data_IF_912647637489
#
_entry.id   IF_912647637489
#
_cell.length_a   1.000
_cell.length_b   1.000
_cell.length_c   1.000
_cell.angle_alpha   90.00
_cell.angle_beta   90.00
_cell.angle_gamma   90.00
#
_symmetry.space_group_name_H-M   'P 1'
#
loop_
_entity.id
_entity.type
_entity.pdbx_description
1 polymer ?
#
# COMPACT_ATOMS: atom_id res chain seq x y z
N UNK A 1 -41.44 -53.08 25.02
CA UNK A 1 -41.70 -51.74 24.86
C UNK A 1 -40.73 -50.61 24.36
N UNK A 2 -41.49 -50.09 22.71
CA UNK A 2 -40.45 -49.65 22.23
C UNK A 2 -39.47 -47.88 22.90
N UNK A 3 -38.13 -47.90 22.22
CA UNK A 3 -37.92 -46.65 22.53
C UNK A 3 -38.40 -45.27 21.92
N UNK A 4 -38.37 -44.08 22.02
CA UNK A 4 -37.22 -43.32 22.10
C UNK A 4 -37.31 -41.92 22.99
N UNK A 5 -36.83 -40.48 22.77
CA UNK A 5 -35.33 -40.21 21.96
C UNK A 5 -34.05 -39.41 22.98
N UNK A 6 -33.30 -38.90 22.14
CA UNK A 6 -32.47 -38.44 22.41
C UNK A 6 -33.08 -36.67 21.84
N UNK A 7 -32.57 -35.77 22.52
CA UNK A 7 -31.55 -34.44 21.46
C UNK A 7 -31.25 -33.55 22.48
N UNK A 8 -30.41 -32.84 21.80
CA UNK A 8 -29.26 -31.57 22.67
C UNK A 8 -29.48 -30.26 22.23
N UNK A 9 -28.43 -29.40 22.61
CA UNK A 9 -29.40 -28.16 23.22
C UNK A 9 -28.21 -26.97 23.59
N UNK A 10 -27.59 -26.79 22.65
CA UNK A 10 -27.00 -25.17 22.88
C UNK A 10 -26.07 -24.50 24.22
N UNK A 11 -25.11 -24.48 24.13
CA UNK A 11 -24.35 -23.53 25.19
C UNK A 11 -23.96 -22.32 24.36
N UNK A 12 -24.34 -20.95 24.77
CA UNK A 12 -24.24 -19.59 23.82
C UNK A 12 -22.90 -19.02 25.34
N UNK A 13 -22.16 -18.81 24.28
CA UNK A 13 -20.99 -17.95 24.83
C UNK A 13 -21.61 -16.71 24.98
N UNK A 14 -21.86 -15.75 25.96
CA UNK A 14 -21.76 -14.18 26.57
C UNK A 14 -20.80 -13.57 27.31
N UNK A 15 -19.75 -12.82 26.30
CA UNK A 15 -19.13 -12.15 27.41
C UNK A 15 -19.01 -11.17 26.50
N UNK A 16 -19.44 -9.76 27.01
CA UNK A 16 -19.32 -9.42 28.12
C UNK A 16 -19.05 -7.82 28.25
N UNK A 17 -19.07 -6.65 27.44
CA UNK A 17 -19.01 -5.60 27.62
C UNK A 17 -18.83 -4.33 29.28
N UNK A 18 -17.77 -4.62 29.58
CA UNK A 18 -17.68 -3.60 30.94
C UNK A 18 -17.22 -2.41 30.59
N UNK A 19 -18.25 -1.40 31.03
CA UNK A 19 -18.01 0.41 31.27
C UNK A 19 -18.73 0.07 32.87
N UNK A 20 -17.68 0.89 33.62
CA UNK A 20 -17.26 1.46 34.73
C UNK A 20 -17.14 2.61 34.90
N UNK A 21 -17.66 3.55 34.91
CA UNK A 21 -18.62 4.10 35.95
C UNK A 21 -18.15 4.98 37.25
N UNK A 22 -18.30 6.29 36.96
CA UNK A 22 -18.00 7.06 38.23
C UNK A 22 -19.04 8.10 38.50
N UNK A 23 -19.46 8.62 39.20
CA UNK A 23 -20.23 9.62 40.37
C UNK A 23 -21.01 10.78 39.56
N UNK A 24 -22.20 10.41 40.10
CA UNK A 24 -23.05 11.33 39.76
C UNK A 24 -23.42 12.51 41.72
N UNK A 25 -22.83 13.39 41.22
CA UNK A 25 -23.57 14.55 42.14
C UNK A 25 -22.93 16.01 41.83
N UNK A 26 -23.80 17.15 41.29
CA UNK A 26 -23.24 18.32 41.30
C UNK A 26 -24.43 18.95 40.39
N UNK A 27 -25.87 19.65 41.18
CA UNK A 27 -25.89 20.82 40.25
C UNK A 27 -26.95 21.66 38.99
N UNK A 28 -28.13 21.36 38.58
CA UNK A 28 -28.92 21.40 38.12
C UNK A 28 -29.25 23.22 38.02
N UNK A 29 -28.20 23.79 37.24
CA UNK A 29 -28.42 24.99 36.41
C UNK A 29 -28.67 24.96 34.81
N UNK A 30 -29.94 25.23 34.65
CA UNK A 30 -30.90 25.25 33.51
C UNK A 30 -29.81 25.89 32.63
N UNK A 31 -29.52 26.64 31.18
CA UNK A 31 -28.81 27.76 30.28
C UNK A 31 -30.11 28.65 30.76
N UNK A 32 -28.74 29.82 30.54
CA UNK A 32 -29.38 31.16 30.67
C UNK A 32 -30.86 31.41 29.36
N UNK A 33 -31.44 32.29 29.11
CA UNK A 33 -32.32 32.73 27.70
C UNK A 33 -30.83 33.16 27.00
N UNK A 34 -30.91 32.76 25.54
CA UNK A 34 -30.05 33.72 24.85
C UNK A 34 -30.79 34.90 24.10
N UNK A 35 -30.21 35.41 24.16
CA UNK A 35 -30.97 37.01 23.72
C UNK A 35 -30.39 36.89 22.17
N UNK A 36 -31.66 37.38 20.94
CA UNK A 36 -31.63 37.27 19.66
C UNK A 36 -30.58 38.28 19.33
N UNK A 37 -29.66 37.48 18.12
CA UNK A 37 -28.88 37.96 17.65
C UNK A 37 -29.29 39.19 16.82
N UNK A 38 -28.40 40.72 16.35
CA UNK A 38 -29.30 41.69 15.35
C UNK A 38 -28.96 40.55 14.39
N UNK A 39 -29.86 40.92 13.06
CA UNK A 39 -29.80 40.66 11.97
C UNK A 39 -28.44 41.09 11.04
N UNK A 40 -27.21 40.50 10.80
CA UNK A 40 -26.48 40.89 10.09
C UNK A 40 -26.66 41.00 8.69
N UNK A 41 -26.27 42.28 8.44
CA UNK A 41 -26.41 43.05 7.00
C UNK A 41 -25.80 42.04 5.63
N UNK A 42 -27.13 41.28 5.08
CA UNK A 42 -26.07 40.23 4.02
C UNK A 42 -25.20 40.27 3.22
N UNK A 43 -24.33 39.53 3.55
CA UNK A 43 -22.92 39.67 3.16
C UNK A 43 -23.09 39.69 1.91
N UNK A 44 -22.62 40.13 0.97
CA UNK A 44 -22.50 39.78 -0.90
C UNK A 44 -21.17 38.96 -0.89
N UNK A 45 -21.38 37.85 -1.05
CA UNK A 45 -20.66 36.65 -1.73
C UNK A 45 -20.35 36.99 -2.75
N UNK A 46 -19.08 38.03 -3.68
CA UNK A 46 -18.61 37.72 -4.53
C UNK A 46 -18.43 36.13 -4.78
N UNK A 47 -18.18 35.59 -6.26
CA UNK A 47 -17.70 34.60 -6.43
C UNK A 47 -16.45 34.58 -6.24
N UNK A 48 -15.33 33.54 -5.72
CA UNK A 48 -14.19 33.81 -5.65
C UNK A 48 -13.89 33.18 -6.86
N UNK A 49 -13.26 33.21 -7.84
CA UNK A 49 -12.39 32.67 -8.86
C UNK A 49 -11.23 32.06 -8.30
N UNK A 50 -11.46 30.98 -7.97
CA UNK A 50 -10.31 30.16 -8.09
C UNK A 50 -8.94 30.43 -8.93
N UNK A 51 -7.75 30.76 -8.63
CA UNK A 51 -7.15 30.79 -9.23
C UNK A 51 -6.63 29.71 -10.30
N UNK A 52 -6.48 29.60 -11.42
CA UNK A 52 -6.18 28.80 -12.50
C UNK A 52 -5.12 28.82 -12.43
N UNK A 53 -4.94 26.99 -12.07
CA UNK A 53 -3.19 26.52 -11.48
C UNK A 53 -2.69 27.28 -13.37
N UNK A 54 -1.49 27.89 -12.71
CA UNK A 54 -0.55 28.51 -14.37
C UNK A 54 -0.43 26.45 -14.85
N UNK A 55 -0.18 27.10 -16.17
CA UNK A 55 -0.09 25.51 -17.38
C UNK A 55 1.49 24.93 -16.71
N UNK A 56 1.62 23.91 -16.82
CA UNK A 56 3.06 23.52 -16.67
C UNK A 56 4.35 24.34 -17.15
N UNK A 57 5.49 24.65 -16.91
CA UNK A 57 6.21 25.22 -18.12
C UNK A 57 6.77 24.72 -18.88
N UNK A 58 6.72 24.81 -20.02
CA UNK A 58 7.06 24.46 -21.43
C UNK A 58 8.49 24.47 -21.21
N UNK A 59 8.80 23.47 -21.38
CA UNK A 59 10.78 23.63 -21.50
C UNK A 59 11.23 24.56 -21.87
N UNK A 60 12.25 25.10 -21.30
CA UNK A 60 13.03 26.43 -22.28
C UNK A 60 13.61 25.44 -23.43
N UNK A 61 13.48 26.13 -24.50
CA UNK A 61 14.39 25.78 -25.69
C UNK A 61 15.58 25.48 -25.54
N UNK A 62 16.18 24.65 -25.16
CA UNK A 62 17.59 24.10 -24.35
C UNK A 62 18.65 24.61 -25.86
N UNK A 63 19.38 25.66 -25.99
CA UNK A 63 20.45 26.21 -26.99
C UNK A 63 21.13 24.83 -27.19
N UNK A 64 21.29 24.00 -28.49
CA UNK A 64 21.95 22.84 -29.01
C UNK A 64 23.12 23.26 -28.42
N UNK A 65 23.83 22.34 -27.97
CA UNK A 65 25.68 22.64 -27.52
C UNK A 65 26.24 22.08 -28.77
N UNK A 66 26.97 23.34 -29.61
CA UNK A 66 27.85 22.86 -30.29
C UNK A 66 28.88 21.81 -30.15
N UNK A 67 28.78 20.84 -30.60
CA UNK A 67 30.06 19.67 -30.85
C UNK A 67 31.12 19.20 -29.62
N UNK A 68 30.61 18.06 -29.62
CA UNK A 68 31.27 17.07 -29.12
C UNK A 68 30.89 15.59 -29.39
N UNK A 69 31.13 14.97 -30.53
CA UNK A 69 30.45 13.74 -30.43
C UNK A 69 30.80 12.81 -28.84
N UNK A 70 29.41 12.22 -28.28
CA UNK A 70 29.99 11.17 -27.24
C UNK A 70 29.88 9.60 -27.40
N UNK A 71 31.31 8.73 -27.22
CA UNK A 71 30.92 7.49 -27.84
C UNK A 71 29.69 6.42 -27.57
N UNK A 72 28.54 7.08 -26.72
CA UNK A 72 27.58 6.51 -25.81
C UNK A 72 26.45 6.71 -27.34
N UNK A 73 25.97 6.24 -28.47
CA UNK A 73 25.30 5.54 -29.31
C UNK A 73 24.27 4.32 -28.68
N UNK A 74 23.23 4.97 -28.49
CA UNK A 74 22.23 4.24 -28.03
C UNK A 74 22.20 2.40 -28.24
N UNK A 75 23.07 1.82 -27.48
CA UNK A 75 23.05 0.41 -27.39
C UNK A 75 21.47 -0.40 -28.44
N UNK A 76 21.57 -1.10 -29.80
CA UNK A 76 20.91 -1.33 -30.49
C UNK A 76 19.33 -2.64 -29.73
N UNK A 77 18.06 -2.11 -29.02
CA UNK A 77 17.76 -3.21 -28.34
C UNK A 77 17.01 -3.95 -28.97
N UNK A 78 17.41 -4.34 -30.38
CA UNK A 78 17.17 -5.04 -31.30
C UNK A 78 15.93 -5.69 -31.50
N UNK A 79 15.28 -4.58 -31.20
CA UNK A 79 13.74 -4.51 -31.76
C UNK A 79 13.01 -3.18 -32.62
N UNK A 80 12.53 -2.96 -33.56
CA UNK A 80 12.14 -2.04 -33.73
C UNK A 80 10.86 -1.13 -33.46
N UNK A 81 11.28 0.10 -33.03
CA UNK A 81 10.19 0.52 -31.68
C UNK A 81 9.71 2.25 -33.03
N UNK A 82 7.94 1.45 -33.42
CA UNK A 82 7.74 2.70 -34.92
C UNK A 82 7.39 4.13 -33.72
N UNK A 83 7.52 4.82 -34.41
CA UNK A 83 7.76 6.62 -34.51
C UNK A 83 7.74 7.18 -32.66
N UNK A 84 8.85 8.48 -32.83
CA UNK A 84 8.78 9.30 -31.63
C UNK A 84 9.72 8.84 -30.36
N UNK A 85 10.63 8.29 -30.23
CA UNK A 85 11.40 8.10 -29.28
C UNK A 85 12.23 9.55 -28.91
N UNK A 86 12.36 10.51 -30.21
CA UNK A 86 12.76 12.16 -30.18
C UNK A 86 12.55 12.33 -29.19
N UNK A 87 10.89 12.27 -27.93
CA UNK A 87 10.70 13.14 -26.83
C UNK A 87 10.92 12.63 -25.64
N UNK A 88 11.49 11.31 -25.38
CA UNK A 88 11.97 10.33 -24.32
C UNK A 88 13.66 10.47 -24.75
N UNK A 89 14.39 10.66 -25.84
CA UNK A 89 15.78 10.20 -26.36
C UNK A 89 16.66 10.54 -25.02
N UNK A 90 16.18 12.07 -24.33
CA UNK A 90 16.87 12.31 -23.22
C UNK A 90 16.72 11.76 -22.03
N UNK A 91 15.26 11.13 -21.42
CA UNK A 91 14.99 10.41 -20.65
C UNK A 91 16.19 8.62 -20.63
N UNK A 92 15.83 8.07 -21.89
CA UNK A 92 16.19 7.00 -22.02
C UNK A 92 17.94 6.56 -22.13
N UNK A 93 18.71 8.06 -22.21
CA UNK A 93 19.80 7.89 -21.61
C UNK A 93 20.48 8.27 -20.68
N UNK A 94 19.84 8.66 -19.96
CA UNK A 94 19.82 8.46 -18.18
C UNK A 94 19.73 7.62 -17.70
N UNK A 95 18.87 6.27 -18.04
CA UNK A 95 18.90 4.91 -17.58
C UNK A 95 20.02 4.05 -17.09
N UNK A 96 20.08 3.65 -16.08
CA UNK A 96 21.51 2.52 -15.55
C UNK A 96 21.06 1.35 -15.10
N UNK A 97 21.40 0.48 -14.98
CA UNK A 97 20.74 -0.97 -14.36
C UNK A 97 21.50 -0.46 -13.41
N UNK A 98 20.59 -0.91 -12.01
CA UNK A 98 20.49 -0.91 -10.64
C UNK A 98 20.05 -2.45 -9.81
N UNK A 99 21.04 -3.13 -9.01
CA UNK A 99 20.66 -4.12 -8.60
C UNK A 99 18.94 -4.30 -7.62
N UNK A 100 18.38 -4.94 -8.28
CA UNK A 100 16.71 -4.77 -7.66
C UNK A 100 17.07 -5.30 -6.24
N UNK A 101 17.96 -5.71 -5.87
CA UNK A 101 17.86 -6.42 -4.08
C UNK A 101 18.96 -6.12 -3.71
N UNK A 102 19.17 -5.37 -2.58
CA UNK A 102 20.55 -5.39 -1.81
C UNK A 102 20.84 -6.82 -1.28
N UNK A 103 22.10 -6.97 -0.13
CA UNK A 103 22.80 -8.46 0.03
C UNK A 103 21.68 -9.73 0.79
N UNK A 104 21.26 -8.68 1.64
CA UNK A 104 19.99 -9.17 2.42
C UNK A 104 19.20 -9.48 1.93
N UNK A 105 17.94 -8.75 0.75
CA UNK A 105 16.95 -9.25 0.20
C UNK A 105 17.63 -10.61 -0.26
N UNK A 106 18.33 -10.46 -1.03
CA UNK A 106 19.10 -11.67 -1.74
C UNK A 106 19.25 -12.80 -0.63
N UNK A 107 20.02 -12.54 0.69
CA UNK A 107 19.74 -13.65 1.63
C UNK A 107 18.82 -14.67 1.84
N UNK A 108 17.26 -13.26 2.07
CA UNK A 108 16.04 -13.80 2.85
C UNK A 108 15.06 -14.24 1.49
N UNK A 109 15.65 -13.45 -0.15
CA UNK A 109 14.92 -14.79 -1.28
C UNK A 109 15.66 -16.21 -1.23
N UNK A 110 16.68 -16.01 -1.15
CA UNK A 110 17.15 -17.59 -1.42
C UNK A 110 16.79 -18.74 -0.02
N UNK A 111 16.04 -18.08 1.31
CA UNK A 111 15.34 -18.64 2.31
C UNK A 111 14.20 -18.77 2.10
N UNK A 112 13.50 -18.18 1.77
CA UNK A 112 12.02 -18.11 1.23
C UNK A 112 12.22 -19.06 -0.08
N UNK A 113 12.58 -18.79 -0.87
CA UNK A 113 12.98 -19.99 -1.79
C UNK A 113 13.06 -21.14 -1.56
N UNK A 114 13.67 -21.82 -0.65
CA UNK A 114 13.98 -22.98 0.13
C UNK A 114 13.06 -23.13 0.76
N UNK A 115 12.14 -22.84 1.71
CA UNK A 115 11.08 -22.60 1.96
C UNK A 115 9.57 -22.82 1.04
N UNK A 116 10.01 -22.75 0.12
CA UNK A 116 8.37 -22.66 -0.46
C UNK A 116 8.14 -24.42 -1.47
N UNK A 117 6.88 -24.79 -1.24
CA UNK A 117 6.85 -26.31 -1.59
C UNK A 117 6.82 -25.92 -3.09
N UNK A 118 6.35 -27.35 -3.73
CA UNK A 118 5.98 -26.95 -5.55
C UNK A 118 4.97 -26.31 -5.72
N UNK A 119 4.57 -25.59 -6.57
CA UNK A 119 3.41 -24.99 -6.91
C UNK A 119 3.20 -23.66 -5.93
N UNK A 120 4.46 -22.83 -5.38
CA UNK A 120 4.43 -21.93 -4.74
C UNK A 120 5.31 -21.26 -5.10
N UNK A 121 5.38 -19.93 -5.73
CA UNK A 121 6.30 -18.86 -5.82
C UNK A 121 6.93 -18.06 -5.02
N UNK A 122 8.16 -17.23 -4.99
CA UNK A 122 8.48 -16.16 -4.06
C UNK A 122 8.69 -14.97 -5.28
N UNK A 123 7.75 -14.06 -4.92
CA UNK A 123 8.12 -12.64 -6.28
C UNK A 123 8.64 -11.80 -5.50
N UNK A 124 10.21 -11.10 -5.70
CA UNK A 124 10.49 -9.87 -5.13
C UNK A 124 10.07 -8.66 -5.72
N UNK A 125 10.22 -7.93 -4.70
CA UNK A 125 9.89 -6.25 -5.61
C UNK A 125 8.73 -5.96 -6.10
N UNK A 126 7.53 -6.77 -5.44
CA UNK A 126 5.99 -6.31 -6.43
C UNK A 126 5.90 -5.26 -5.48
N UNK A 127 4.86 -5.04 -6.58
CA UNK A 127 4.04 -3.09 -6.48
C UNK A 127 2.89 -3.21 -5.13
N UNK A 128 2.18 -2.81 -4.17
CA UNK A 128 0.98 -2.93 -4.16
C UNK A 128 -0.28 -2.94 -4.43
N UNK A 129 0.29 -1.49 -5.84
CA UNK A 129 -0.91 -1.80 -6.92
C UNK A 129 -1.23 -2.69 -7.96
N UNK A 130 0.42 -3.52 -7.84
CA UNK A 130 0.16 -4.35 -8.80
C UNK A 130 -0.70 -6.23 -8.31
N UNK A 131 -1.53 -5.72 -7.26
CA UNK A 131 -2.23 -7.13 -6.38
C UNK A 131 -3.37 -6.39 -5.91
N UNK A 132 -3.61 -5.00 -5.40
CA UNK A 132 -4.43 -4.57 -4.82
C UNK A 132 -4.94 -3.18 -5.58
N UNK A 133 -6.58 -3.58 -5.87
CA UNK A 133 -7.28 -2.69 -6.58
C UNK A 133 -8.61 -1.70 -5.47
N UNK A 134 -8.35 -0.64 -5.72
CA UNK A 134 -8.94 0.28 -4.61
C UNK A 134 -10.98 0.00 -5.16
N UNK A 135 -11.92 -0.56 -4.32
CA UNK A 135 -13.43 -0.35 -4.54
C UNK A 135 -13.88 0.58 -3.79
N UNK A 136 -13.76 1.95 -3.62
CA UNK A 136 -14.84 2.45 -3.14
C UNK A 136 -15.49 3.39 -4.44
N UNK A 137 -16.55 4.17 -3.34
CA UNK A 137 -17.60 4.73 -4.20
C UNK A 137 -17.77 5.48 -5.49
N UNK A 138 -16.78 5.80 -6.02
CA UNK A 138 -16.27 5.89 -7.18
C UNK A 138 -14.95 6.53 -8.06
N UNK A 139 -14.83 6.93 -9.19
CA UNK A 139 -13.61 6.63 -9.81
C UNK A 139 -12.51 7.42 -8.97
N UNK A 140 -13.18 8.73 -8.53
CA UNK A 140 -12.01 9.25 -7.98
C UNK A 140 -11.61 9.48 -6.81
N UNK A 141 -12.54 9.15 -6.10
CA UNK A 141 -11.72 8.06 -4.46
C UNK A 141 -10.94 6.61 -5.16
N UNK A 142 -11.10 5.89 -6.12
CA UNK A 142 -10.50 4.78 -6.23
C UNK A 142 -9.18 5.27 -6.93
N UNK A 143 -9.76 6.59 -7.65
CA UNK A 143 -7.42 7.05 -8.44
C UNK A 143 -7.04 7.24 -7.16
N UNK A 144 -7.74 8.28 -6.22
CA UNK A 144 -7.07 8.97 -4.41
C UNK A 144 -6.48 7.88 -4.10
N UNK A 145 -7.08 6.47 -3.87
CA UNK A 145 -6.73 5.53 -3.42
C UNK A 145 -5.57 4.71 -4.16
N UNK A 146 -5.81 4.18 -5.42
CA UNK A 146 -4.55 3.65 -5.78
C UNK A 146 -3.22 4.76 -6.06
N UNK A 147 -3.28 6.42 -5.88
CA UNK A 147 -1.67 6.78 -6.33
C UNK A 147 -1.68 6.56 -4.95
N UNK A 148 -1.63 5.81 -3.85
CA UNK A 148 -1.23 6.06 -2.01
C UNK A 148 -0.47 4.27 -2.12
N UNK A 149 -0.87 3.89 -3.25
CA UNK A 149 -0.14 2.57 -3.09
C UNK A 149 0.76 1.89 -4.23
N UNK A 150 0.51 3.23 -5.45
CA UNK A 150 1.42 3.02 -6.80
C UNK A 150 2.55 2.84 -6.52
N UNK A 151 3.11 3.56 -5.34
CA UNK A 151 5.10 4.27 -4.96
C UNK A 151 5.02 3.13 -4.40
N UNK A 152 4.00 2.15 -3.69
CA UNK A 152 4.92 1.07 -2.53
C UNK A 152 5.15 -0.06 -3.30
N UNK A 153 6.33 -0.41 -2.65
CA UNK A 153 6.13 -2.02 -2.83
C UNK A 153 6.21 -2.58 -1.39
N UNK A 154 5.93 -4.21 -1.56
CA UNK A 154 6.33 -4.94 -0.67
C UNK A 154 7.88 -5.82 -1.02
N UNK A 155 9.12 -6.28 -0.33
CA UNK A 155 10.24 -6.59 -0.46
C UNK A 155 9.41 -8.17 -1.30
N UNK A 156 8.74 -9.08 -0.54
CA UNK A 156 8.85 -10.16 -0.78
C UNK A 156 7.19 -10.50 -0.92
N UNK A 157 6.36 -11.31 -1.94
CA UNK A 157 5.05 -11.97 -1.88
C UNK A 157 5.51 -13.20 -2.26
N UNK A 158 4.53 -14.06 -1.32
CA UNK A 158 4.58 -15.72 -1.79
C UNK A 158 3.19 -15.84 -2.60
N UNK A 159 3.14 -16.46 -3.60
CA UNK A 159 2.01 -16.31 -4.64
C UNK A 159 2.23 -18.33 -4.78
N UNK A 160 0.74 -18.71 -5.23
CA UNK A 160 0.34 -19.68 -5.74
C UNK A 160 0.95 -19.93 -7.40
N UNK A 161 1.01 -20.84 -8.01
CA UNK A 161 2.25 -20.40 -9.30
C UNK A 161 0.54 -20.56 -10.17
N UNK A 162 -0.33 -21.38 -10.13
CA UNK A 162 -1.32 -22.12 -11.07
C UNK A 162 -2.17 -20.75 -11.29
N UNK A 163 -2.23 -19.56 -10.14
CA UNK A 163 -3.17 -18.84 -10.69
C UNK A 163 -2.85 -16.89 -10.00
N UNK A 164 -1.79 -17.50 -9.58
CA UNK A 164 -1.23 -15.41 -8.69
C UNK A 164 -1.84 -15.72 -7.76
N UNK A 165 -2.50 -16.18 -7.13
CA UNK A 165 -3.59 -16.11 -5.64
C UNK A 165 -2.44 -15.49 -4.34
N UNK A 166 -2.27 -14.62 -3.65
CA UNK A 166 -1.34 -13.94 -3.15
C UNK A 166 -1.28 -14.60 -1.67
N UNK A 167 -0.53 -15.29 -1.08
CA UNK A 167 -0.75 -16.28 -0.06
C UNK A 167 -0.35 -15.71 1.18
N UNK A 168 0.76 -14.75 1.48
CA UNK A 168 1.74 -14.27 1.87
C UNK A 168 2.60 -13.20 1.41
N UNK A 169 2.47 -11.61 2.23
CA UNK A 169 3.75 -10.95 2.02
C UNK A 169 4.37 -10.56 3.03
N UNK A 170 5.76 -10.23 2.72
CA UNK A 170 6.68 -10.19 3.59
C UNK A 170 7.54 -9.11 3.34
N UNK A 171 8.20 -8.19 4.44
CA UNK A 171 8.70 -7.16 4.43
C UNK A 171 9.67 -7.16 5.68
N UNK A 172 10.92 -6.84 5.22
CA UNK A 172 11.91 -6.40 5.69
C UNK A 172 12.23 -5.16 6.54
N UNK A 173 12.35 -4.77 7.60
CA UNK A 173 11.99 -4.12 8.70
C UNK A 173 13.68 -3.94 8.74
N UNK A 174 14.66 -2.51 8.31
CA UNK A 174 15.84 -2.67 8.18
C UNK A 174 15.90 -1.56 10.13
N UNK A 175 16.88 -1.76 10.47
CA UNK A 175 16.58 -1.14 12.38
C UNK A 175 17.01 0.27 11.85
N UNK A 176 16.96 0.87 10.83
CA UNK A 176 16.78 2.22 10.87
C UNK A 176 15.49 3.20 11.07
N UNK A 177 14.60 2.78 11.51
CA UNK A 177 12.76 3.29 11.30
C UNK A 177 12.55 3.96 12.26
N UNK A 178 13.12 4.95 13.08
CA UNK A 178 12.79 6.12 13.91
C UNK A 178 12.20 7.52 13.32
N UNK A 179 12.00 7.68 11.62
CA UNK A 179 11.67 8.81 11.40
C UNK A 179 9.84 8.51 10.73
N UNK A 180 9.42 9.73 11.28
CA UNK A 180 7.42 9.89 11.48
C UNK A 180 7.07 9.39 10.20
N UNK A 181 7.69 9.71 8.77
CA UNK A 181 7.21 9.60 7.45
C UNK A 181 7.45 8.35 7.74
N UNK A 182 8.56 7.13 7.91
CA UNK A 182 8.26 5.77 7.43
C UNK A 182 7.25 5.27 8.49
N UNK A 183 6.68 5.76 9.62
CA UNK A 183 5.53 5.18 10.45
C UNK A 183 4.58 5.48 9.62
N UNK A 184 4.32 6.26 8.83
CA UNK A 184 3.19 6.80 8.30
C UNK A 184 3.40 5.61 7.11
N UNK A 185 4.45 5.59 6.53
CA UNK A 185 4.18 4.70 5.03
C UNK A 185 3.97 2.91 5.41
N UNK A 186 4.47 2.56 6.80
CA UNK A 186 4.47 1.09 7.29
C UNK A 186 2.85 0.94 7.73
N UNK A 187 2.39 2.09 8.26
CA UNK A 187 1.08 1.85 8.55
C UNK A 187 0.33 1.87 7.44
N UNK A 188 0.07 2.34 6.48
CA UNK A 188 -0.59 2.28 5.40
C UNK A 188 -0.76 0.98 4.67
N UNK A 189 0.84 0.55 4.01
CA UNK A 189 0.96 -1.10 3.85
C UNK A 189 0.71 -2.09 5.30
N UNK A 190 0.67 -2.36 6.24
CA UNK A 190 -0.27 -2.78 7.32
C UNK A 190 -1.74 -2.76 7.09
N UNK A 191 -1.97 -1.72 6.75
CA UNK A 191 -4.11 -1.52 6.71
C UNK A 191 -3.95 -2.31 5.61
N UNK A 192 -3.61 -1.66 4.50
CA UNK A 192 -4.23 -2.27 2.93
C UNK A 192 -3.84 -3.57 3.51
N UNK A 193 -2.97 -4.63 3.49
CA UNK A 193 -2.75 -6.00 3.71
C UNK A 193 -3.93 -6.44 4.87
N UNK A 194 -3.83 -6.05 5.96
CA UNK A 194 -5.42 -6.14 6.90
C UNK A 194 -6.50 -6.05 6.21
N UNK A 195 -6.49 -5.41 5.62
CA UNK A 195 -7.99 -5.43 4.88
C UNK A 195 -8.18 -5.89 3.90
N UNK A 196 -7.20 -6.43 2.80
CA UNK A 196 -7.34 -7.46 1.64
C UNK A 196 -7.56 -8.82 2.31
N UNK A 197 -7.41 -9.07 3.70
CA UNK A 197 -7.37 -10.74 4.42
C UNK A 197 -5.54 -10.92 3.98
N UNK A 198 -4.98 -10.60 3.61
CA UNK A 198 -3.88 -11.59 3.37
C UNK A 198 -2.50 -11.08 4.59
N UNK A 199 -2.41 -12.25 5.42
CA UNK A 199 -0.98 -11.83 6.05
C UNK A 199 0.19 -11.57 5.54
N UNK A 200 0.87 -10.52 6.66
CA UNK A 200 2.00 -9.89 6.54
C UNK A 200 3.34 -10.17 7.33
N UNK A 201 4.21 -10.78 7.03
CA UNK A 201 5.39 -11.29 7.62
C UNK A 201 6.46 -10.09 8.18
N UNK A 202 6.65 -9.32 9.02
CA UNK A 202 8.06 -8.67 8.91
C UNK A 202 9.25 -9.52 9.78
N UNK A 203 10.01 -9.37 9.24
CA UNK A 203 11.49 -9.48 9.39
C UNK A 203 12.48 -8.64 9.76
N UNK A 204 13.30 -8.70 10.73
CA UNK A 204 13.99 -7.60 11.43
C UNK A 204 15.84 -8.45 10.89
N UNK A 205 16.15 -7.54 10.94
CA UNK A 205 17.76 -8.06 10.59
C UNK A 205 18.35 -8.88 11.95
N UNK A 206 19.17 -10.18 11.57
CA UNK A 206 19.18 -11.19 12.50
C UNK A 206 18.22 -12.07 12.95
N UNK A 207 16.83 -12.17 12.53
CA UNK A 207 15.68 -13.22 12.76
C UNK A 207 15.48 -14.03 11.72
N UNK A 208 15.07 -15.18 12.09
CA UNK A 208 15.32 -16.66 11.78
C UNK A 208 13.94 -16.18 10.96
N UNK A 209 14.22 -16.46 9.28
CA UNK A 209 12.87 -16.63 8.79
C UNK A 209 12.10 -18.09 8.69
N UNK A 210 10.84 -18.23 8.94
CA UNK A 210 10.04 -19.37 8.81
C UNK A 210 8.48 -19.36 8.18
N UNK A 211 8.19 -19.46 7.06
CA UNK A 211 7.62 -19.69 6.73
C UNK A 211 6.39 -21.03 6.34
N UNK A 212 6.88 -22.02 6.68
CA UNK A 212 6.64 -23.06 6.30
C UNK A 212 5.20 -23.13 6.64
N UNK A 213 4.51 -22.48 7.43
CA UNK A 213 3.25 -22.75 8.23
C UNK A 213 2.39 -22.11 7.36
N UNK A 214 2.57 -21.28 6.70
CA UNK A 214 1.66 -20.28 5.96
C UNK A 214 0.97 -20.90 4.65
N UNK A 215 1.55 -22.70 4.46
CA UNK A 215 1.21 -23.31 3.42
C UNK A 215 0.19 -24.85 3.97
N UNK A 216 -0.12 -24.84 4.82
CA UNK A 216 -0.71 -26.05 5.24
C UNK A 216 -2.19 -26.20 4.26
N UNK A 217 -2.94 -25.32 4.13
CA UNK A 217 -4.16 -25.22 3.35
C UNK A 217 -3.68 -25.74 1.59
N UNK A 218 -2.48 -25.59 1.26
CA UNK A 218 -2.20 -25.22 -0.01
C UNK A 218 -2.02 -26.77 -0.45
N UNK A 219 -1.25 -27.35 0.58
CA UNK A 219 -1.17 -28.71 0.27
C UNK A 219 -1.87 -29.85 0.49
N UNK A 220 -3.44 -29.34 1.28
CA UNK A 220 -4.78 -30.52 1.19
C UNK A 220 -5.23 -30.48 0.11
#
# INVERSE_FOLDING_TARGET
MRAPPMLMGMVEVVVGLLVLGWGVRGMLRGPAPVSPRPAGRPMRVEPRTLPRRPPAPVPDAVMEPVGNTPADAPVDAGFSVPVSMADYGWAVRLYQPHPLLSAWECRVLRSLTGQVPPGVLVCPQVRLADFIVPRGPDADANRRAFYKIASKSVDFLIIREGDGHVLLGVELDDSTHDLPERQYRDGLVNAAFAQVGIPLLHVVPGQRVDVTGYFADVMA
#
